data_IF_201274337520
#
_entry.id   IF_201274337520
#
_cell.length_a   1.000
_cell.length_b   1.000
_cell.length_c   1.000
_cell.angle_alpha   90.00
_cell.angle_beta   90.00
_cell.angle_gamma   90.00
#
_symmetry.space_group_name_H-M   'P 1'
#
loop_
_entity.id
_entity.type
_entity.pdbx_description
1 polymer ?
#
# COMPACT_ATOMS: atom_id res chain seq x y z
N UNK A 1 13.56 -11.71 -8.41
CA UNK A 1 12.40 -11.18 -6.95
C UNK A 1 13.25 -10.10 -6.78
N UNK A 2 12.55 -8.87 -6.73
CA UNK A 2 13.02 -7.77 -5.64
C UNK A 2 11.77 -7.31 -4.94
N UNK A 3 12.51 -6.25 -3.73
CA UNK A 3 11.70 -5.59 -2.77
C UNK A 3 11.09 -4.50 -3.52
N UNK A 4 9.85 -4.10 -3.45
CA UNK A 4 9.60 -2.34 -3.78
C UNK A 4 10.21 -1.54 -2.33
N UNK A 5 10.37 -1.91 -1.64
CA UNK A 5 10.52 -0.83 -0.29
C UNK A 5 11.97 -1.34 0.11
N UNK A 6 12.92 -0.41 0.51
CA UNK A 6 14.16 -0.96 1.21
C UNK A 6 14.18 -1.68 2.73
N UNK A 7 12.91 -1.34 3.28
CA UNK A 7 12.71 -1.46 4.86
C UNK A 7 12.13 -2.77 4.90
N UNK A 8 11.16 -3.48 3.75
CA UNK A 8 9.88 -3.91 3.93
C UNK A 8 10.33 -5.35 3.51
N UNK A 9 11.93 -5.88 3.51
CA UNK A 9 12.22 -7.46 3.40
C UNK A 9 11.99 -7.50 4.34
N UNK A 10 11.38 -9.12 4.79
CA UNK A 10 11.49 -9.90 5.67
C UNK A 10 12.91 -11.63 5.23
N UNK A 11 13.95 -10.77 5.92
CA UNK A 11 15.00 -11.57 5.30
C UNK A 11 15.46 -12.92 5.71
N UNK A 12 14.16 -13.64 6.42
CA UNK A 12 14.13 -14.72 7.01
C UNK A 12 13.73 -15.34 5.82
N UNK A 13 12.14 -14.79 5.47
CA UNK A 13 11.16 -15.16 3.99
C UNK A 13 11.89 -15.05 2.61
N UNK A 14 13.22 -13.88 2.35
CA UNK A 14 13.65 -13.91 1.43
C UNK A 14 15.05 -15.41 1.45
N UNK A 15 15.38 -15.51 2.23
CA UNK A 15 16.12 -16.79 2.61
C UNK A 15 15.75 -17.73 2.40
N UNK A 16 14.13 -18.36 2.88
CA UNK A 16 13.82 -19.60 2.38
C UNK A 16 13.59 -19.39 1.15
N UNK A 17 13.56 -18.50 0.25
CA UNK A 17 12.51 -18.36 -1.69
C UNK A 17 14.38 -18.32 -1.89
N UNK A 18 15.36 -17.92 -1.59
CA UNK A 18 16.52 -17.94 -2.12
C UNK A 18 17.38 -19.56 -1.72
N UNK A 19 16.66 -20.64 -0.47
CA UNK A 19 17.13 -21.81 -0.53
C UNK A 19 16.34 -22.66 -1.54
N UNK A 20 15.11 -22.12 -1.69
CA UNK A 20 14.01 -22.99 -2.91
C UNK A 20 14.89 -23.10 -4.36
N UNK A 21 15.99 -22.31 -4.11
CA UNK A 21 16.59 -21.85 -5.55
C UNK A 21 16.32 -20.99 -6.57
N UNK A 22 15.19 -19.92 -5.84
CA UNK A 22 14.58 -19.00 -6.70
C UNK A 22 15.71 -17.79 -6.90
N UNK A 23 15.87 -17.06 -7.73
CA UNK A 23 16.47 -16.00 -7.60
C UNK A 23 16.12 -14.53 -6.92
N UNK A 24 16.43 -14.39 -5.51
CA UNK A 24 15.34 -13.02 -5.05
C UNK A 24 16.89 -12.46 -4.42
N UNK A 25 16.62 -10.71 -4.87
CA UNK A 25 17.62 -9.79 -4.69
C UNK A 25 16.87 -9.19 -3.64
N UNK A 26 16.94 -9.47 -2.09
CA UNK A 26 16.10 -8.34 -1.03
C UNK A 26 17.09 -8.75 -0.27
N UNK A 27 16.97 -7.00 1.19
CA UNK A 27 16.93 -7.66 1.94
C UNK A 27 16.75 -6.21 3.25
N UNK A 28 16.49 -6.16 4.16
CA UNK A 28 15.77 -5.10 5.18
C UNK A 28 16.78 -4.01 4.95
N UNK A 29 17.18 -2.52 4.85
CA UNK A 29 17.96 -1.63 5.39
C UNK A 29 18.85 -1.40 3.60
N UNK A 30 18.07 -1.91 2.56
CA UNK A 30 19.07 -1.30 1.12
C UNK A 30 19.11 0.06 1.45
N UNK A 31 20.57 0.81 0.92
CA UNK A 31 20.06 2.05 -0.18
C UNK A 31 19.32 1.85 -1.15
N UNK A 32 19.38 3.27 -1.48
CA UNK A 32 19.04 3.66 -2.90
C UNK A 32 19.39 3.07 -4.44
N UNK A 33 20.77 3.16 -4.16
CA UNK A 33 21.85 2.32 -5.03
C UNK A 33 21.38 0.87 -5.11
N UNK A 34 21.72 0.04 -3.63
CA UNK A 34 20.93 -1.24 -3.83
C UNK A 34 20.16 -1.45 -4.17
N UNK A 35 18.32 -0.79 -4.01
CA UNK A 35 17.43 -1.19 -3.97
C UNK A 35 16.78 -0.81 -5.74
N UNK A 36 17.89 0.09 -6.77
CA UNK A 36 17.36 -0.19 -7.91
C UNK A 36 18.46 -1.20 -8.41
N UNK A 37 19.56 -1.68 -8.12
CA UNK A 37 20.88 -2.37 -8.53
C UNK A 37 19.99 -4.07 -8.84
N UNK A 38 18.97 -4.13 -7.30
CA UNK A 38 18.61 -5.26 -6.81
C UNK A 38 16.89 -5.26 -8.17
N UNK A 39 16.20 -4.32 -8.57
CA UNK A 39 15.41 -4.40 -9.45
C UNK A 39 16.33 -4.72 -10.83
N UNK A 40 17.01 -4.04 -11.07
CA UNK A 40 18.11 -4.43 -11.88
C UNK A 40 18.18 -6.42 -12.52
N UNK A 41 18.78 -6.78 -11.66
CA UNK A 41 18.72 -7.91 -11.16
C UNK A 41 18.01 -8.67 -11.62
N UNK A 42 16.50 -8.65 -11.45
CA UNK A 42 14.96 -9.32 -11.68
C UNK A 42 15.10 -8.98 -13.67
N UNK A 43 15.68 -8.47 -13.93
CA UNK A 43 15.44 -8.15 -15.79
C UNK A 43 15.53 -9.63 -16.44
N UNK A 44 16.87 -10.53 -15.77
CA UNK A 44 16.94 -11.33 -16.77
C UNK A 44 17.15 -12.76 -15.52
N UNK A 45 16.96 -13.66 -16.56
CA UNK A 45 17.06 -14.80 -15.46
C UNK A 45 17.92 -16.06 -16.49
N UNK A 46 18.64 -16.82 -15.36
CA UNK A 46 19.67 -17.81 -15.37
C UNK A 46 20.71 -17.71 -16.18
N UNK A 47 21.70 -18.65 -16.53
CA UNK A 47 22.76 -18.52 -16.92
C UNK A 47 22.70 -17.81 -18.39
N UNK A 48 21.80 -17.95 -19.04
CA UNK A 48 21.89 -17.73 -20.50
C UNK A 48 21.16 -15.90 -20.47
N UNK A 49 20.95 -15.64 -19.27
CA UNK A 49 20.01 -13.95 -19.28
C UNK A 49 19.41 -13.87 -20.09
N UNK A 50 18.05 -15.00 -20.19
CA UNK A 50 16.66 -14.54 -20.49
C UNK A 50 16.00 -13.63 -19.99
N UNK A 51 15.68 -12.10 -20.71
CA UNK A 51 15.18 -11.42 -20.72
C UNK A 51 13.76 -12.03 -20.05
N UNK A 52 13.15 -11.17 -19.35
CA UNK A 52 11.45 -11.36 -18.25
C UNK A 52 10.26 -10.80 -19.01
N UNK A 53 9.35 -11.82 -18.99
CA UNK A 53 8.38 -11.73 -20.03
C UNK A 53 6.96 -11.24 -19.42
N UNK A 54 6.81 -10.84 -18.34
CA UNK A 54 5.72 -11.07 -17.39
C UNK A 54 6.41 -9.53 -16.51
N UNK A 55 5.54 -8.68 -16.06
CA UNK A 55 5.71 -7.92 -14.77
C UNK A 55 4.68 -7.99 -13.75
N UNK A 56 5.16 -8.54 -12.39
CA UNK A 56 4.31 -8.04 -11.09
C UNK A 56 4.87 -6.99 -10.82
N UNK A 57 3.99 -5.63 -10.43
CA UNK A 57 4.59 -4.71 -9.79
C UNK A 57 3.82 -4.17 -8.85
N UNK A 58 4.26 -3.37 -7.60
CA UNK A 58 3.55 -2.70 -6.54
C UNK A 58 4.70 -1.56 -6.35
N UNK A 59 3.95 -0.46 -6.83
CA UNK A 59 4.11 0.63 -6.94
C UNK A 59 4.76 1.61 -8.44
N UNK A 60 5.10 0.58 -9.22
CA UNK A 60 5.59 0.91 -10.12
C UNK A 60 6.73 1.10 -10.75
N UNK A 61 7.85 0.74 -9.86
CA UNK A 61 9.23 0.88 -10.54
C UNK A 61 10.42 -0.12 -10.94
N UNK A 62 9.25 -1.15 -11.28
CA UNK A 62 9.68 -1.79 -12.07
C UNK A 62 9.36 -1.67 -12.83
N UNK A 63 8.01 -0.90 -12.90
CA UNK A 63 7.64 -0.83 -14.85
C UNK A 63 7.94 0.37 -15.21
N UNK A 64 8.47 1.39 -14.03
CA UNK A 64 9.49 2.41 -14.49
C UNK A 64 10.83 2.19 -15.15
N UNK A 65 11.12 0.80 -14.19
CA UNK A 65 13.13 0.69 -14.68
C UNK A 65 12.43 0.31 -16.33
N UNK A 66 11.82 -0.90 -16.72
CA UNK A 66 11.65 -1.36 -18.09
C UNK A 66 11.59 -0.17 -18.89
N UNK A 67 10.59 0.77 -18.37
CA UNK A 67 9.97 1.52 -19.44
C UNK A 67 10.89 2.73 -19.78
N UNK A 68 12.00 3.03 -18.93
CA UNK A 68 12.47 4.30 -19.27
C UNK A 68 14.00 4.46 -18.76
N UNK A 69 14.43 3.05 -18.40
CA UNK A 69 15.96 2.48 -18.79
C UNK A 69 16.28 1.61 -19.71
N UNK A 70 15.46 0.49 -19.74
CA UNK A 70 15.41 -0.85 -20.22
C UNK A 70 14.26 -1.03 -21.52
N UNK A 71 14.25 -0.18 -22.41
CA UNK A 71 12.79 -0.26 -23.10
C UNK A 71 12.79 -1.22 -24.50
N UNK A 72 14.43 -1.70 -24.59
CA UNK A 72 14.46 -2.49 -25.53
C UNK A 72 13.78 -4.33 -24.83
N UNK A 73 13.40 -4.10 -23.95
CA UNK A 73 13.01 -5.32 -23.32
C UNK A 73 11.16 -5.29 -23.44
N UNK A 74 10.80 -4.15 -23.57
CA UNK A 74 8.93 -4.20 -23.88
C UNK A 74 8.86 -5.40 -24.70
N UNK A 75 9.35 -5.39 -25.80
CA UNK A 75 8.91 -6.56 -26.89
C UNK A 75 8.90 -7.54 -26.61
N UNK A 76 9.56 -8.19 -25.71
CA UNK A 76 9.76 -9.51 -25.08
C UNK A 76 8.53 -10.22 -24.08
N UNK A 77 8.12 -8.94 -23.58
CA UNK A 77 6.75 -8.81 -22.43
C UNK A 77 5.81 -8.52 -22.71
N UNK A 78 4.70 -9.68 -22.39
CA UNK A 78 3.31 -9.49 -22.22
C UNK A 78 2.23 -8.78 -21.69
N UNK A 79 1.89 -8.49 -20.45
CA UNK A 79 2.25 -7.24 -19.78
C UNK A 79 2.31 -7.32 -18.21
N UNK A 80 1.57 -6.26 -17.58
CA UNK A 80 1.96 -6.34 -16.36
C UNK A 80 0.75 -6.30 -15.53
N UNK A 81 0.74 -6.54 -14.52
CA UNK A 81 -0.08 -6.33 -13.37
C UNK A 81 0.24 -5.58 -11.50
N UNK A 82 -0.55 -4.77 -11.47
CA UNK A 82 0.07 -3.66 -10.64
C UNK A 82 -1.02 -3.73 -9.44
N UNK A 83 -0.39 -4.03 -8.04
CA UNK A 83 -0.61 -3.97 -6.79
C UNK A 83 -1.69 -2.73 -6.38
N UNK A 84 -0.78 -1.67 -6.06
CA UNK A 84 -0.95 -0.63 -5.27
C UNK A 84 -1.92 1.14 -5.88
N UNK A 85 -2.86 1.44 -5.44
CA UNK A 85 -3.23 2.94 -5.82
C UNK A 85 -2.51 4.07 -6.42
N UNK A 86 -0.85 3.57 -5.55
CA UNK A 86 -0.02 4.84 -6.41
C UNK A 86 0.72 4.02 -7.47
N UNK A 87 0.62 2.62 -7.58
CA UNK A 87 1.00 2.00 -9.22
C UNK A 87 0.21 2.54 -10.15
N UNK A 88 -1.11 2.36 -9.87
CA UNK A 88 -2.10 2.11 -10.67
C UNK A 88 -2.12 3.70 -10.76
N UNK A 89 -2.02 4.64 -10.47
CA UNK A 89 -1.89 6.02 -10.76
C UNK A 89 -1.08 6.47 -12.04
N UNK A 90 0.65 5.98 -11.47
CA UNK A 90 1.24 6.24 -12.67
C UNK A 90 1.12 5.16 -14.04
N UNK A 91 0.28 4.31 -14.03
CA UNK A 91 -0.18 3.30 -15.49
C UNK A 91 -1.38 4.30 -15.85
N UNK A 92 -2.49 4.63 -15.34
CA UNK A 92 -3.02 5.95 -15.89
C UNK A 92 -2.25 7.02 -16.55
N UNK A 93 -1.77 8.05 -15.47
CA UNK A 93 -0.32 8.81 -16.68
C UNK A 93 0.16 8.45 -17.40
N UNK A 94 0.77 7.21 -17.57
CA UNK A 94 1.20 6.78 -18.61
C UNK A 94 0.83 6.18 -20.09
N UNK A 95 -0.62 6.11 -19.58
CA UNK A 95 -1.91 6.04 -20.93
C UNK A 95 -2.30 6.96 -21.19
N UNK A 96 -2.54 8.01 -20.00
CA UNK A 96 -2.82 9.61 -20.87
C UNK A 96 -1.60 9.72 -21.97
N UNK A 97 -0.54 9.91 -21.27
CA UNK A 97 0.99 10.21 -22.22
C UNK A 97 0.91 9.73 -23.17
N UNK A 98 0.43 8.36 -23.36
CA UNK A 98 0.45 7.76 -24.70
C UNK A 98 1.79 6.99 -24.24
N UNK A 99 2.31 6.37 -23.16
CA UNK A 99 3.57 6.10 -22.75
C UNK A 99 3.40 4.55 -22.06
N UNK A 100 2.33 4.31 -21.71
CA UNK A 100 1.76 2.88 -21.20
C UNK A 100 2.24 1.72 -22.91
N UNK A 101 3.11 1.30 -22.68
CA UNK A 101 3.16 -0.07 -23.41
C UNK A 101 2.88 -1.13 -23.66
N UNK A 102 2.40 -1.70 -22.55
CA UNK A 102 1.90 -2.92 -22.82
C UNK A 102 0.27 -2.59 -22.08
N UNK A 103 -0.51 -3.92 -22.37
CA UNK A 103 -1.88 -4.11 -21.47
C UNK A 103 -1.27 -4.22 -20.00
N UNK A 104 -2.07 -3.57 -19.14
CA UNK A 104 -1.98 -3.57 -17.51
C UNK A 104 -3.40 -4.17 -16.92
N UNK A 105 -3.38 -4.81 -15.87
CA UNK A 105 -3.85 -4.70 -15.05
C UNK A 105 -3.92 -4.82 -13.68
N UNK A 106 -4.60 -3.57 -13.49
CA UNK A 106 -4.87 -3.21 -11.89
C UNK A 106 -5.30 -3.60 -11.08
N UNK A 107 -4.56 -4.35 -10.18
CA UNK A 107 -5.22 -5.40 -9.36
C UNK A 107 -5.77 -4.58 -7.92
N UNK A 108 -5.43 -3.45 -7.59
CA UNK A 108 -5.18 -2.71 -6.79
C UNK A 108 -6.94 -2.45 -6.82
N UNK A 109 -7.91 -1.97 -7.99
CA UNK A 109 -9.10 -1.78 -7.72
C UNK A 109 -9.88 -3.13 -7.61
N UNK A 110 -9.78 -4.68 -8.19
CA UNK A 110 -10.17 -5.34 -7.51
C UNK A 110 -10.84 -5.27 -5.91
N UNK A 111 -12.05 -5.68 -6.07
CA UNK A 111 -13.51 -5.49 -4.74
C UNK A 111 -12.79 -6.16 -3.86
N UNK A 112 -12.13 -7.62 -3.92
CA UNK A 112 -11.63 -8.22 -2.55
C UNK A 112 -9.97 -7.71 -2.43
N UNK A 113 -9.42 -6.81 -3.53
CA UNK A 113 -8.35 -6.27 -2.86
C UNK A 113 -8.29 -4.78 -2.44
N UNK A 114 -9.33 -3.64 -2.63
CA UNK A 114 -9.19 -2.29 -2.23
C UNK A 114 -10.01 -2.25 -0.86
N UNK A 115 -11.00 -2.85 -0.37
CA UNK A 115 -11.89 -2.98 0.43
C UNK A 115 -11.16 -3.82 1.53
N UNK A 116 -10.66 -4.85 1.13
CA UNK A 116 -9.52 -5.64 2.06
C UNK A 116 -8.58 -5.68 2.69
N UNK A 117 -7.81 -6.02 1.71
CA UNK A 117 -5.85 -5.04 1.99
C UNK A 117 -5.82 -3.76 2.53
N UNK A 118 -6.00 -3.16 1.59
CA UNK A 118 -5.99 -1.38 1.65
C UNK A 118 -6.74 -1.36 3.17
N UNK A 119 -8.03 -1.46 3.67
CA UNK A 119 -8.59 -1.35 4.93
C UNK A 119 -8.60 -2.34 5.82
N UNK A 120 -8.62 -3.36 5.90
CA UNK A 120 -8.61 -4.75 6.75
C UNK A 120 -6.90 -4.30 7.37
N UNK A 121 -6.20 -4.52 6.18
CA UNK A 121 -4.80 -4.94 6.14
C UNK A 121 -3.87 -3.93 7.08
N UNK A 122 -4.25 -2.65 6.61
CA UNK A 122 -4.14 -1.80 7.36
C UNK A 122 -4.36 -1.15 9.20
N UNK A 123 -5.54 -1.73 9.02
CA UNK A 123 -6.18 -1.87 10.42
C UNK A 123 -5.48 -3.05 11.16
N UNK A 124 -4.98 -3.93 10.39
CA UNK A 124 -4.14 -4.84 11.32
C UNK A 124 -2.90 -4.44 11.99
N UNK A 125 -2.13 -3.68 10.87
CA UNK A 125 -0.59 -3.98 10.25
C UNK A 125 -0.27 -2.48 11.28
N UNK A 126 -1.12 -1.18 10.89
CA UNK A 126 -0.43 0.36 11.42
C UNK A 126 -0.04 0.41 12.98
N UNK A 127 -1.14 0.31 13.87
CA UNK A 127 -0.93 0.16 15.32
C UNK A 127 0.22 -0.87 16.21
N UNK A 128 0.08 -2.56 15.07
CA UNK A 128 1.63 -3.76 15.47
C UNK A 128 2.73 -2.49 15.40
N UNK A 129 3.04 -1.76 14.01
CA UNK A 129 4.25 -1.17 13.79
C UNK A 129 4.42 0.00 14.90
N UNK A 130 3.42 0.52 15.04
CA UNK A 130 3.66 1.73 15.82
C UNK A 130 4.11 1.01 17.59
N UNK A 131 3.44 0.61 17.49
CA UNK A 131 3.84 -0.83 19.01
C UNK A 131 4.91 -1.07 18.79
N UNK A 132 5.84 -2.00 18.19
CA UNK A 132 6.80 -2.53 17.53
C UNK A 132 7.92 -1.32 17.83
N UNK A 133 7.96 -0.22 17.39
CA UNK A 133 9.00 0.80 17.12
C UNK A 133 9.13 1.21 18.62
N UNK A 134 7.59 1.90 19.00
CA UNK A 134 7.68 2.68 20.18
C UNK A 134 7.37 2.01 21.67
N UNK A 135 6.91 0.77 21.48
CA UNK A 135 6.15 0.24 23.03
C UNK A 135 4.91 1.63 23.79
N UNK A 136 4.49 2.72 23.14
CA UNK A 136 3.51 3.54 23.41
C UNK A 136 2.37 3.26 23.38
N UNK A 137 2.17 3.92 25.04
CA UNK A 137 0.65 3.26 25.14
C UNK A 137 -0.21 4.49 24.14
N UNK A 138 -1.23 3.25 23.69
CA UNK A 138 -1.95 3.93 22.57
C UNK A 138 -3.24 4.78 23.35
N UNK A 139 -4.23 3.93 24.63
CA UNK A 139 -5.38 4.63 25.15
C UNK A 139 -5.05 6.37 25.92
N UNK A 140 -5.86 6.99 25.32
CA UNK A 140 -5.93 8.27 25.82
C UNK A 140 -4.64 9.54 25.19
N UNK A 141 -4.05 8.63 24.21
CA UNK A 141 -3.39 9.58 23.34
C UNK A 141 -4.68 10.14 22.12
N UNK A 142 -3.76 10.90 21.46
CA UNK A 142 -4.05 11.87 20.23
C UNK A 142 -3.94 11.45 18.71
N UNK A 143 -4.13 10.67 18.05
CA UNK A 143 -3.59 10.52 16.59
C UNK A 143 -4.43 11.40 15.54
N UNK A 144 -3.30 11.87 14.40
CA UNK A 144 -4.03 12.68 13.22
C UNK A 144 -3.67 11.23 12.61
N UNK A 145 -4.46 11.33 11.58
CA UNK A 145 -4.55 10.27 10.40
C UNK A 145 -4.93 11.51 8.86
N UNK A 146 -3.86 11.41 8.14
CA UNK A 146 -4.05 12.94 6.93
C UNK A 146 -4.27 11.95 5.74
N UNK A 147 -5.61 11.54 4.97
CA UNK A 147 -6.42 11.08 4.34
C UNK A 147 -7.41 9.81 4.68
N UNK A 148 -8.26 9.91 4.02
CA UNK A 148 -9.98 9.06 4.55
C UNK A 148 -9.99 8.14 3.13
N UNK A 149 -9.11 7.78 2.35
CA UNK A 149 -9.72 6.58 1.85
C UNK A 149 -9.45 5.26 2.24
N UNK A 150 -9.04 4.28 1.62
CA UNK A 150 -8.89 2.95 2.27
C UNK A 150 -8.45 2.82 3.79
N UNK A 151 -6.47 3.13 2.85
CA UNK A 151 -6.00 3.24 3.88
C UNK A 151 -5.98 4.03 5.50
N UNK A 152 -6.64 5.13 4.77
CA UNK A 152 -7.23 6.07 5.54
C UNK A 152 -7.79 5.96 6.75
N UNK A 153 -9.53 5.00 6.60
CA UNK A 153 -9.96 4.27 7.15
C UNK A 153 -9.76 3.30 8.09
N UNK A 154 -8.78 2.50 7.52
CA UNK A 154 -8.26 1.21 8.02
C UNK A 154 -7.50 1.47 9.47
N UNK A 155 -6.31 2.40 8.52
CA UNK A 155 -5.68 3.76 10.07
C UNK A 155 -6.19 3.92 10.70
N UNK A 156 -7.77 4.57 10.71
CA UNK A 156 -8.69 5.25 11.38
C UNK A 156 -8.86 4.34 12.70
N UNK A 157 -9.80 3.07 11.86
CA UNK A 157 -10.10 2.06 13.26
C UNK A 157 -8.97 1.41 13.43
N UNK A 158 -7.78 1.19 13.11
CA UNK A 158 -7.02 1.05 14.11
C UNK A 158 -6.38 1.64 14.87
N UNK A 159 -6.20 2.51 15.45
CA UNK A 159 -5.86 3.72 16.03
C UNK A 159 -7.03 3.87 17.19
N UNK A 160 -8.29 3.57 16.63
CA UNK A 160 -9.62 3.91 17.50
C UNK A 160 -10.12 3.19 18.44
N UNK A 161 -9.69 1.33 17.82
CA UNK A 161 -9.71 0.55 18.35
C UNK A 161 -9.06 0.22 19.54
N UNK A 162 -7.76 0.97 19.81
CA UNK A 162 -6.80 1.20 20.96
C UNK A 162 -7.00 2.03 21.83
N UNK A 163 -7.99 2.62 21.66
CA UNK A 163 -8.49 3.52 22.80
C UNK A 163 -7.87 5.34 22.44
N UNK A 164 -7.32 5.29 21.34
CA UNK A 164 -6.76 6.36 20.41
C UNK A 164 -8.30 7.38 20.36
N UNK A 165 -8.11 8.79 20.64
CA UNK A 165 -8.68 9.87 20.23
C UNK A 165 -8.22 10.18 18.63
N UNK A 166 -9.23 9.98 17.66
CA UNK A 166 -8.33 10.39 16.31
C UNK A 166 -8.99 11.38 15.41
N UNK A 167 -8.36 12.53 15.21
CA UNK A 167 -8.56 13.19 14.05
C UNK A 167 -8.40 12.84 12.75
N UNK A 168 -9.05 13.33 11.99
CA UNK A 168 -8.72 12.83 10.53
C UNK A 168 -8.58 14.24 9.26
N UNK A 169 -8.00 13.90 8.50
CA UNK A 169 -7.53 15.82 8.04
C UNK A 169 -7.63 15.20 5.92
N UNK A 170 -8.86 15.48 5.50
CA UNK A 170 -9.03 15.41 4.31
C UNK A 170 -9.45 16.81 3.12
N UNK A 171 -9.26 16.29 1.83
CA UNK A 171 -9.71 17.29 1.09
C UNK A 171 -10.52 16.91 0.36
N UNK A 172 -11.40 15.70 0.14
CA UNK A 172 -12.49 14.87 -0.61
C UNK A 172 -13.74 15.25 0.53
N UNK A 173 -14.52 16.08 0.20
CA UNK A 173 -15.77 16.47 1.12
C UNK A 173 -16.35 15.01 1.44
N UNK A 174 -16.45 14.06 0.54
CA UNK A 174 -17.30 12.58 0.43
C UNK A 174 -16.34 11.72 1.92
N UNK A 175 -14.98 11.37 1.71
CA UNK A 175 -14.54 11.04 2.63
C UNK A 175 -14.31 11.61 3.96
N UNK A 176 -14.18 12.96 4.19
CA UNK A 176 -14.43 13.93 5.20
C UNK A 176 -16.26 13.27 6.02
N UNK A 177 -16.96 13.45 4.92
CA UNK A 177 -18.14 13.55 5.25
C UNK A 177 -18.69 11.96 6.12
N UNK A 178 -17.43 11.20 5.74
CA UNK A 178 -18.17 9.83 5.99
C UNK A 178 -16.95 9.60 7.43
N UNK A 179 -16.11 10.45 7.52
CA UNK A 179 -15.37 10.47 8.83
C UNK A 179 -16.11 10.53 9.84
N UNK A 180 -16.49 11.93 9.62
CA UNK A 180 -17.34 12.41 10.38
C UNK A 180 -18.30 11.24 11.10
N UNK A 181 -18.85 11.23 9.93
CA UNK A 181 -20.34 9.99 10.03
C UNK A 181 -19.67 8.75 11.06
N UNK A 182 -18.38 8.46 11.01
CA UNK A 182 -17.82 6.95 12.10
C UNK A 182 -17.43 8.00 13.13
N UNK A 183 -17.55 9.41 13.53
CA UNK A 183 -17.70 9.54 15.22
C UNK A 183 -16.01 10.15 14.84
N UNK A 184 -15.43 10.64 13.99
CA UNK A 184 -14.15 11.12 13.90
C UNK A 184 -13.97 12.94 13.33
N UNK A 185 -13.40 13.42 14.76
CA UNK A 185 -13.28 14.82 14.34
C UNK A 185 -12.39 14.87 13.09
N UNK A 186 -13.13 16.12 11.99
CA UNK A 186 -12.12 16.30 10.82
C UNK A 186 -11.90 17.69 11.08
N UNK A 187 -10.76 18.00 11.11
CA UNK A 187 -10.10 19.56 10.72
C UNK A 187 -8.91 19.53 10.02
N UNK A 188 -8.63 20.73 9.35
CA UNK A 188 -7.27 21.27 9.01
C UNK A 188 -5.93 20.59 9.38
N UNK A 189 -4.90 19.87 8.82
CA UNK A 189 -3.70 19.55 9.16
C UNK A 189 -3.03 20.46 10.37
N UNK A 190 -2.59 21.41 10.15
CA UNK A 190 -2.63 22.58 10.50
C UNK A 190 -2.76 23.11 12.25
N UNK A 191 -4.18 22.72 12.28
CA UNK A 191 -4.43 22.74 13.70
C UNK A 191 -4.37 21.62 14.26
N UNK A 192 -5.13 20.19 13.74
CA UNK A 192 -4.82 19.20 14.23
C UNK A 192 -3.32 18.38 14.75
N UNK A 193 -2.23 19.20 14.18
CA UNK A 193 -1.23 18.38 14.45
C UNK A 193 -0.95 18.99 15.35
N UNK A 194 -1.08 20.33 15.99
CA UNK A 194 -0.65 21.06 17.34
C UNK A 194 -0.76 19.92 18.80
N UNK A 195 -2.28 19.57 19.05
CA UNK A 195 -2.81 18.29 19.70
C UNK A 195 -2.34 17.04 19.55
N UNK A 196 -1.43 16.34 18.55
CA UNK A 196 -1.58 14.62 17.94
C UNK A 196 0.07 14.93 18.85
N UNK A 197 -0.17 13.25 19.34
CA UNK A 197 0.95 12.61 20.08
C UNK A 197 1.62 11.94 18.73
N UNK A 198 0.16 11.60 17.64
CA UNK A 198 0.61 10.02 16.77
C UNK A 198 0.33 11.09 15.46
N UNK A 199 1.11 11.23 14.85
CA UNK A 199 0.45 11.66 12.95
C UNK A 199 0.83 10.21 11.87
N UNK A 200 -0.28 10.18 11.27
CA UNK A 200 0.30 9.14 10.27
C UNK A 200 -0.25 9.29 9.19
N UNK A 201 0.48 9.35 8.08
CA UNK A 201 -0.29 10.00 6.62
C UNK A 201 -0.94 8.74 5.93
N UNK A 202 -1.72 9.15 5.32
CA UNK A 202 -2.22 7.73 4.35
C UNK A 202 -3.08 8.27 2.80
N UNK A 203 -1.92 9.27 2.58
CA UNK A 203 -2.82 10.26 1.04
C UNK A 203 -2.57 9.29 -0.12
N UNK A 204 -1.09 8.78 -0.39
CA UNK A 204 -0.51 8.33 -1.68
C UNK A 204 -0.33 9.79 -2.51
N UNK A 205 -0.43 10.82 -1.70
CA UNK A 205 0.16 11.94 -1.96
C UNK A 205 1.54 12.75 -2.05
N UNK A 206 1.73 13.85 -1.95
CA UNK A 206 3.28 14.21 -1.35
C UNK A 206 3.20 15.78 -0.68
N UNK A 207 4.02 16.03 0.01
CA UNK A 207 3.83 17.26 0.86
C UNK A 207 3.13 17.50 2.16
N UNK A 208 2.70 16.93 2.51
CA UNK A 208 1.45 16.69 3.76
C UNK A 208 1.47 17.18 5.35
N UNK A 209 2.96 16.06 5.45
CA UNK A 209 4.04 17.13 6.61
C UNK A 209 5.13 17.38 6.12
N UNK A 210 5.41 19.21 6.56
CA UNK A 210 6.41 20.13 5.89
C UNK A 210 7.04 20.78 7.27
N UNK A 211 7.74 21.55 7.05
CA UNK A 211 8.49 21.94 8.11
C UNK A 211 7.92 23.34 8.88
N UNK A 212 7.33 23.85 8.59
CA UNK A 212 6.59 24.40 9.14
C UNK A 212 5.00 23.53 10.31
N UNK A 213 4.98 22.39 10.21
CA UNK A 213 4.22 21.35 10.31
C UNK A 213 4.81 20.69 11.79
N UNK A 214 6.03 20.32 11.27
CA UNK A 214 7.01 20.23 12.61
C UNK A 214 7.67 20.91 13.77
N UNK A 215 7.69 22.22 13.27
CA UNK A 215 7.89 22.87 14.16
C UNK A 215 6.85 23.04 15.49
N UNK A 216 5.48 22.87 14.94
CA UNK A 216 4.22 22.86 16.13
C UNK A 216 3.93 21.73 16.47
N UNK A 217 4.97 20.72 16.34
CA UNK A 217 4.00 19.60 17.14
C UNK A 217 4.64 19.55 18.47
N UNK A 218 4.13 18.36 19.51
CA UNK A 218 4.28 18.48 20.38
C UNK A 218 5.96 17.32 20.87
N UNK A 219 6.19 17.89 21.96
CA UNK A 219 7.55 16.85 22.39
C UNK A 219 7.17 15.61 22.26
N UNK A 220 7.93 14.34 22.15
CA UNK A 220 7.49 13.39 21.54
C UNK A 220 6.80 13.06 20.56
N UNK A 221 6.12 13.98 19.67
CA UNK A 221 4.95 13.27 19.02
C UNK A 221 5.87 11.83 17.78
N UNK A 222 5.16 11.10 17.73
CA UNK A 222 5.58 10.22 16.48
C UNK A 222 4.88 10.21 15.49
N UNK A 223 5.84 10.27 14.16
CA UNK A 223 5.47 10.40 13.19
C UNK A 223 5.53 9.62 11.83
N UNK A 224 5.21 8.94 11.30
CA UNK A 224 5.00 7.88 10.35
C UNK A 224 4.00 7.75 8.81
N UNK A 225 4.39 6.98 8.45
CA UNK A 225 3.52 7.24 6.82
C UNK A 225 3.12 5.55 6.27
N UNK A 226 2.35 5.06 6.23
CA UNK A 226 1.96 3.95 5.75
C UNK A 226 0.91 4.08 3.72
N UNK A 227 1.41 5.65 3.10
CA UNK A 227 1.33 5.34 1.75
C UNK A 227 2.41 5.17 1.18
N UNK A 228 2.26 4.73 0.27
CA UNK A 228 3.19 3.71 -0.73
C UNK A 228 5.13 4.97 -0.87
N UNK A 229 4.81 6.33 -0.88
CA UNK A 229 6.33 6.40 -0.97
C UNK A 229 6.64 8.06 0.40
N UNK A 230 7.86 8.06 0.93
CA UNK A 230 8.05 8.79 1.23
C UNK A 230 7.92 10.24 1.88
N UNK A 231 7.50 10.58 0.25
CA UNK A 231 7.45 11.77 -0.08
C UNK A 231 5.92 12.44 0.18
N UNK A 232 4.75 11.73 1.06
CA UNK A 232 4.12 12.56 1.90
C UNK A 232 4.67 13.05 3.37
N UNK A 233 6.06 12.90 3.57
CA UNK A 233 6.63 13.56 4.80
C UNK A 233 7.91 14.29 3.95
N UNK A 234 8.18 15.28 4.47
CA UNK A 234 8.93 16.30 4.42
C UNK A 234 10.57 15.84 5.09
N UNK A 235 10.92 14.53 4.65
CA UNK A 235 12.32 14.25 5.51
C UNK A 235 13.42 14.64 5.11
N UNK A 236 13.49 15.25 3.84
CA UNK A 236 14.41 16.06 3.02
C UNK A 236 14.76 17.02 3.77
N UNK A 237 13.36 17.81 3.77
CA UNK A 237 14.07 19.18 5.29
C UNK A 237 14.31 18.54 6.77
N UNK A 238 13.90 17.58 6.90
CA UNK A 238 13.66 17.57 8.63
C UNK A 238 15.64 16.91 8.33
N UNK A 239 16.13 16.43 7.52
CA UNK A 239 17.33 15.83 7.48
C UNK A 239 18.33 17.52 7.45
N UNK A 240 17.83 18.28 6.43
CA UNK A 240 18.76 19.16 5.93
C UNK A 240 18.91 20.04 7.47
N UNK A 241 17.37 20.27 7.66
CA UNK A 241 17.77 21.53 8.74
C UNK A 241 18.27 20.96 10.50
N UNK A 242 17.89 19.27 10.59
CA UNK A 242 17.57 18.87 12.30
C UNK A 242 18.70 17.84 12.20
N UNK A 243 19.01 17.19 10.72
CA UNK A 243 20.09 16.14 10.32
C UNK A 243 21.17 15.78 11.77
N UNK A 244 21.37 16.95 11.95
CA UNK A 244 22.70 16.91 13.02
C UNK A 244 22.49 16.63 14.38
N UNK A 245 20.85 16.26 14.72
CA UNK A 245 20.42 16.22 15.96
C UNK A 245 19.87 14.81 16.05
N UNK A 246 19.84 13.93 14.53
CA UNK A 246 19.36 12.85 14.62
C UNK A 246 19.73 11.41 15.19
N UNK A 247 19.20 10.76 16.39
CA UNK A 247 19.68 9.98 17.26
C UNK A 247 18.68 9.12 16.64
N UNK A 248 19.92 7.52 16.18
CA UNK A 248 18.96 6.43 16.07
C UNK A 248 18.51 5.70 17.46
N UNK A 249 17.81 5.74 17.49
CA UNK A 249 17.09 4.63 18.81
C UNK A 249 17.13 3.29 18.75
N UNK A 250 16.59 2.80 17.39
CA UNK A 250 17.07 1.58 17.15
C UNK A 250 16.65 1.11 15.65
N UNK A 251 17.22 0.18 15.06
CA UNK A 251 16.70 0.79 13.25
C UNK A 251 16.04 0.80 13.00
N UNK A 252 15.52 1.64 12.22
CA UNK A 252 13.94 2.29 11.64
C UNK A 252 13.65 3.31 12.94
N UNK A 253 13.58 4.00 14.08
CA UNK A 253 13.58 4.64 15.07
C UNK A 253 14.38 5.84 15.06
N UNK A 254 14.27 6.76 14.46
CA UNK A 254 14.48 7.86 14.60
C UNK A 254 14.32 9.45 15.38
N UNK A 255 15.06 9.77 15.82
CA UNK A 255 15.01 11.12 17.01
C UNK A 255 15.53 12.38 16.61
N UNK A 256 14.47 13.37 16.45
CA UNK A 256 15.51 14.84 15.58
C UNK A 256 14.63 15.80 17.03
N UNK A 257 15.42 16.49 17.17
CA UNK A 257 15.58 17.31 18.32
C UNK A 257 15.21 18.37 17.11
N UNK A 258 14.13 19.35 17.43
CA UNK A 258 13.74 20.62 16.67
C UNK A 258 13.08 21.67 17.72
N UNK A 259 13.63 22.54 18.03
CA UNK A 259 13.80 23.26 19.01
C UNK A 259 13.66 23.50 20.02
N UNK A 260 14.23 22.49 20.78
CA UNK A 260 14.31 21.58 21.96
C UNK A 260 13.05 20.72 22.37
N UNK A 261 12.71 20.09 21.11
CA UNK A 261 11.02 19.45 21.26
C UNK A 261 11.95 17.87 20.59
N UNK A 262 11.63 16.69 21.08
CA UNK A 262 12.19 15.63 20.16
C UNK A 262 10.95 15.08 19.45
N UNK A 263 11.36 14.59 18.00
CA UNK A 263 10.16 13.88 17.12
C UNK A 263 10.76 12.70 16.79
N UNK A 264 9.86 11.56 16.75
CA UNK A 264 10.43 10.16 17.09
C UNK A 264 9.23 10.07 15.11
N UNK A 265 10.75 10.01 14.53
CA UNK A 265 10.14 9.31 12.86
C UNK A 265 10.37 7.93 12.91
N UNK A 266 9.62 7.20 12.13
CA UNK A 266 9.45 5.39 11.84
C UNK A 266 10.04 5.18 10.42
N UNK A 267 10.48 4.27 10.02
CA UNK A 267 11.06 4.38 9.21
C UNK A 267 11.43 4.85 7.63
N UNK A 268 12.09 6.28 8.74
CA UNK A 268 12.66 7.15 7.63
C UNK A 268 11.74 7.90 6.73
N UNK A 269 9.97 7.74 7.18
CA UNK A 269 9.07 8.08 6.43
C UNK A 269 8.70 7.11 5.32
N UNK A 270 9.07 6.22 5.23
CA UNK A 270 8.51 5.05 4.37
C UNK A 270 7.44 3.73 5.17
N UNK A 271 6.40 2.74 4.39
CA UNK A 271 5.82 2.29 4.75
C UNK A 271 6.17 1.94 6.08
N UNK A 272 4.99 2.39 7.17
CA UNK A 272 6.08 1.95 8.77
C UNK A 272 5.21 0.57 9.00
N UNK A 273 4.34 -0.04 8.38
CA UNK A 273 3.62 -1.25 8.33
C UNK A 273 4.67 -2.56 8.13
N UNK A 274 5.13 -1.93 7.21
CA UNK A 274 6.20 -2.98 6.84
C UNK A 274 7.74 -2.63 7.02
N UNK A 275 8.33 -1.42 7.36
CA UNK A 275 9.39 -0.60 8.18
C UNK A 275 9.73 -1.26 9.78
N UNK A 276 8.55 -1.06 10.28
CA UNK A 276 8.71 -1.34 11.88
C UNK A 276 8.03 -2.84 11.85
N UNK A 277 7.27 -3.06 11.14
CA UNK A 277 6.64 -4.63 11.67
C UNK A 277 6.68 -5.48 10.74
N UNK A 278 5.95 -6.37 10.22
CA UNK A 278 5.69 -7.39 8.83
C UNK A 278 4.45 -7.21 7.94
N UNK A 279 4.40 -6.00 8.04
CA UNK A 279 2.88 -5.49 6.90
C UNK A 279 1.61 -6.20 7.30
N UNK A 280 1.23 -6.63 6.62
CA UNK A 280 -0.68 -7.53 6.27
C UNK A 280 -0.27 -8.88 6.33
N UNK A 281 -1.31 -9.45 7.92
CA UNK A 281 -1.32 -10.35 7.54
C UNK A 281 -1.98 -12.06 6.66
N UNK A 282 -1.04 -12.75 7.05
CA UNK A 282 -1.16 -13.66 5.65
C UNK A 282 -2.59 -13.94 4.79
N UNK A 283 -3.86 -13.86 5.53
CA UNK A 283 -5.06 -14.26 5.35
C UNK A 283 -5.45 -12.42 4.31
N UNK A 284 -5.47 -11.59 4.61
CA UNK A 284 -6.02 -10.42 3.92
C UNK A 284 -4.81 -10.51 2.22
N UNK A 285 -3.62 -11.02 2.32
CA UNK A 285 -3.20 -10.94 1.31
C UNK A 285 -3.05 -12.42 0.73
N UNK A 286 -3.58 -13.03 0.93
CA UNK A 286 -4.16 -13.95 0.16
C UNK A 286 -5.03 -13.65 -0.45
N UNK A 287 -5.80 -12.57 -0.23
CA UNK A 287 -7.22 -12.05 -1.52
C UNK A 287 -6.26 -11.17 -2.36
N UNK A 288 -5.58 -10.24 -2.00
CA UNK A 288 -4.62 -10.03 -2.81
C UNK A 288 -3.95 -10.60 -4.41
N UNK A 289 -3.03 -11.30 -3.42
CA UNK A 289 -2.07 -12.63 -4.24
C UNK A 289 -3.14 -13.83 -5.32
N UNK A 290 -3.91 -13.91 -4.83
CA UNK A 290 -5.22 -14.64 -5.39
C UNK A 290 -5.16 -13.78 -6.80
N UNK A 291 -6.11 -12.59 -6.63
CA UNK A 291 -6.05 -11.30 -7.73
C UNK A 291 -4.62 -11.01 -8.66
N UNK A 292 -3.41 -11.10 -7.89
CA UNK A 292 -1.88 -11.37 -8.71
C UNK A 292 -1.94 -12.39 -9.47
N UNK A 293 -2.31 -13.91 -9.11
CA UNK A 293 -2.21 -14.78 -9.61
C UNK A 293 -2.93 -15.00 -11.07
N UNK A 294 -4.55 -14.25 -10.68
CA UNK A 294 -5.47 -14.30 -11.77
C UNK A 294 -5.13 -13.05 -12.78
N UNK A 295 -4.24 -12.22 -12.31
CA UNK A 295 -3.90 -11.45 -13.75
C UNK A 295 -3.29 -11.84 -14.35
N UNK A 296 -2.06 -12.37 -13.72
CA UNK A 296 -0.69 -12.84 -14.64
C UNK A 296 -1.28 -14.02 -15.58
N UNK A 297 -2.03 -15.17 -14.92
CA UNK A 297 -2.50 -16.06 -15.72
C UNK A 297 -3.56 -15.39 -16.74
N UNK A 298 -4.21 -14.31 -16.73
CA UNK A 298 -5.26 -14.18 -17.66
C UNK A 298 -4.41 -12.88 -18.80
N UNK A 299 -2.59 -11.94 -18.18
CA UNK A 299 -2.35 -11.79 -19.69
C UNK A 299 -1.25 -12.02 -20.04
N UNK A 300 -0.78 -13.89 -19.26
CA UNK A 300 0.04 -14.91 -19.94
C UNK A 300 -0.59 -15.27 -20.73
N UNK A 301 -1.89 -15.82 -20.78
CA UNK A 301 -2.88 -16.51 -22.20
C UNK A 301 -3.55 -15.92 -22.84
N UNK A 302 -3.78 -14.71 -22.66
CA UNK A 302 -4.52 -13.84 -23.41
C UNK A 302 -4.63 -12.61 -23.81
N UNK A 303 -2.88 -12.03 -23.39
CA UNK A 303 -2.34 -10.74 -23.94
C UNK A 303 -2.75 -10.01 -25.31
N UNK A 304 -3.21 -11.09 -26.08
CA UNK A 304 -3.61 -10.40 -27.83
C UNK A 304 -4.97 -10.24 -27.34
N UNK A 305 -5.83 -10.50 -26.91
CA UNK A 305 -7.42 -9.73 -26.49
C UNK A 305 -7.15 -8.25 -25.95
N UNK A 306 -5.82 -7.51 -25.51
CA UNK A 306 -5.46 -6.28 -24.80
C UNK A 306 -5.11 -5.36 -25.06
N UNK A 307 -5.67 -4.42 -25.47
CA UNK A 307 -5.00 -3.09 -25.62
C UNK A 307 -4.03 -2.59 -25.05
N UNK A 308 -2.99 -1.89 -25.47
CA UNK A 308 -2.01 -1.15 -24.15
C UNK A 308 -2.93 0.27 -23.39
N UNK A 309 -3.75 -0.68 -22.67
CA UNK A 309 -4.93 0.49 -21.45
C UNK A 309 -4.86 -0.45 -20.35
N UNK A 310 -4.96 0.00 -19.47
CA UNK A 310 -4.91 -0.35 -17.56
C UNK A 310 -6.74 -1.05 -17.61
N UNK A 311 -6.93 -1.91 -17.44
CA UNK A 311 -8.12 -2.92 -17.31
C UNK A 311 -8.09 -3.40 -15.70
N UNK A 312 -9.04 -3.86 -15.31
CA UNK A 312 -9.50 -4.74 -13.69
C UNK A 312 -9.99 -5.78 -14.25
N UNK A 313 -10.16 -6.59 -12.81
CA UNK A 313 -10.61 -7.88 -13.44
C UNK A 313 -12.04 -8.22 -13.50
N UNK A 314 -12.73 -8.73 -14.34
CA UNK A 314 -14.51 -9.53 -14.17
C UNK A 314 -15.11 -9.93 -12.93
N UNK A 315 -16.07 -9.29 -12.66
CA UNK A 315 -16.77 -9.09 -11.41
C UNK A 315 -16.74 -10.61 -10.45
N UNK A 316 -16.61 -11.65 -11.65
CA UNK A 316 -16.67 -13.29 -11.13
C UNK A 316 -15.45 -13.63 -10.58
N UNK A 317 -14.73 -12.95 -10.93
CA UNK A 317 -13.07 -13.70 -10.50
C UNK A 317 -13.07 -12.62 -9.22
N UNK A 318 -13.24 -12.08 -9.13
CA UNK A 318 -13.46 -11.06 -7.78
C UNK A 318 -14.25 -11.68 -6.34
N UNK A 319 -15.60 -12.02 -7.18
CA UNK A 319 -16.68 -12.81 -6.28
C UNK A 319 -16.09 -14.47 -5.45
N UNK A 320 -14.88 -14.79 -7.13
CA UNK A 320 -14.46 -16.19 -6.78
C UNK A 320 -13.58 -15.84 -5.68
N UNK A 321 -12.61 -15.06 -5.49
CA UNK A 321 -11.89 -14.65 -5.09
C UNK A 321 -12.21 -14.56 -3.11
N UNK A 322 -13.28 -13.95 -3.26
CA UNK A 322 -14.00 -13.94 -1.75
C UNK A 322 -14.48 -15.26 -1.54
N UNK A 323 -15.44 -16.03 -2.41
CA UNK A 323 -15.70 -17.40 -1.96
C UNK A 323 -15.11 -18.25 -1.55
N UNK A 324 -13.72 -18.28 -2.14
CA UNK A 324 -12.47 -19.34 -1.44
C UNK A 324 -12.11 -19.08 -0.19
N UNK A 325 -12.50 -17.67 0.40
CA UNK A 325 -11.63 -17.34 1.79
C UNK A 325 -12.94 -17.71 2.70
N UNK A 326 -14.02 -17.72 2.68
CA UNK A 326 -15.09 -17.51 3.21
C UNK A 326 -15.60 -19.23 4.57
N UNK A 327 -14.94 -20.44 3.58
CA UNK A 327 -15.27 -21.84 4.76
C UNK A 327 -13.92 -21.33 5.89
N UNK A 328 -12.85 -20.95 5.78
CA UNK A 328 -11.27 -20.90 6.61
C UNK A 328 -12.40 -19.92 7.73
N UNK A 329 -12.89 -19.27 7.81
CA UNK A 329 -13.76 -18.39 8.64
C UNK A 329 -15.03 -18.60 9.48
N UNK A 330 -15.18 -19.76 8.48
CA UNK A 330 -16.86 -20.31 8.91
C UNK A 330 -17.74 -19.51 8.36
N UNK A 331 -17.86 -18.85 7.46
CA UNK A 331 -19.15 -18.00 6.63
C UNK A 331 -19.75 -19.13 5.63
N UNK A 332 -21.17 -19.12 6.09
CA UNK A 332 -21.27 -19.95 5.13
C UNK A 332 -22.62 -18.98 4.42
N UNK A 333 -23.08 -19.51 3.06
CA UNK A 333 -23.37 -18.30 2.37
C UNK A 333 -24.92 -19.17 1.41
N UNK A 334 -26.64 -18.12 2.49
CA UNK A 334 -27.76 -18.75 1.36
C UNK A 334 -27.45 -18.44 -0.09
N UNK A 335 -28.25 -19.71 -0.83
CA UNK A 335 -28.28 -19.82 -2.47
C UNK A 335 -29.66 -19.13 -2.86
N UNK A 336 -29.51 -18.37 -3.51
CA UNK A 336 -30.47 -18.25 -4.16
C UNK A 336 -31.70 -19.16 -4.65
N UNK A 337 -33.28 -19.22 -4.75
CA UNK A 337 -34.08 -19.82 -5.54
C UNK A 337 -34.00 -18.70 -7.17
N UNK A 338 -34.18 -19.75 -7.85
CA UNK A 338 -34.49 -19.19 -9.31
C UNK A 338 -35.72 -17.92 -9.71
N UNK A 339 -36.35 -17.79 -8.81
CA UNK A 339 -37.55 -16.79 -8.21
C UNK A 339 -36.85 -15.44 -7.60
N UNK A 340 -36.16 -15.60 -6.92
CA UNK A 340 -35.61 -14.30 -6.13
C UNK A 340 -34.18 -13.85 -7.36
N UNK A 341 -33.81 -14.87 -8.08
CA UNK A 341 -32.94 -14.25 -9.10
C UNK A 341 -33.28 -13.49 -9.91
N UNK A 342 -34.22 -13.98 -10.60
CA UNK A 342 -35.53 -13.22 -11.42
C UNK A 342 -35.76 -12.19 -11.06
N UNK A 343 -36.41 -12.03 -9.96
CA UNK A 343 -36.57 -10.98 -9.28
C UNK A 343 -35.84 -9.53 -8.68
N UNK A 344 -34.36 -10.00 -8.86
CA UNK A 344 -33.42 -9.10 -8.92
C UNK A 344 -32.59 -8.82 -9.76
N UNK A 345 -33.30 -9.46 -10.99
CA UNK A 345 -31.90 -9.89 -12.20
C UNK A 345 -30.94 -10.08 -12.69
N UNK A 346 -30.31 -10.69 -11.68
CA UNK A 346 -29.18 -11.73 -11.66
C UNK A 346 -29.13 -13.42 -12.05
N UNK A 347 -28.14 -13.75 -12.36
CA UNK A 347 -28.09 -15.08 -11.77
C UNK A 347 -28.29 -15.98 -10.75
N UNK A 348 -28.34 -16.73 -9.95
CA UNK A 348 -27.86 -17.81 -9.27
C UNK A 348 -26.28 -17.74 -8.70
N UNK A 349 -25.83 -17.76 -9.88
CA UNK A 349 -24.13 -17.75 -9.36
C UNK A 349 -23.32 -16.91 -9.28
N UNK A 350 -24.30 -15.59 -9.88
CA UNK A 350 -23.60 -14.05 -9.68
C UNK A 350 -23.03 -13.78 -11.62
N UNK A 351 -22.14 -13.10 -11.65
CA UNK A 351 -21.93 -11.73 -10.69
C UNK A 351 -23.69 -10.81 -9.69
N UNK A 352 -23.04 -11.24 -8.71
CA UNK A 352 -24.41 -10.54 -7.91
C UNK A 352 -24.79 -8.94 -7.59
N UNK A 353 -23.96 -8.39 -8.38
CA UNK A 353 -24.12 -7.06 -8.54
C UNK A 353 -23.58 -6.11 -9.85
N UNK A 354 -24.03 -4.66 -9.72
CA UNK A 354 -23.70 -4.40 -11.12
C UNK A 354 -22.32 -3.80 -11.40
N UNK A 355 -21.62 -3.58 -11.95
CA UNK A 355 -19.97 -2.74 -12.39
C UNK A 355 -19.87 -1.59 -11.59
N UNK A 356 -20.89 -0.66 -11.61
CA UNK A 356 -20.98 0.81 -10.83
C UNK A 356 -20.96 0.39 -9.53
N UNK A 357 -21.15 -0.87 -8.39
CA UNK A 357 -21.33 -0.70 -7.10
C UNK A 357 -20.01 -0.39 -6.65
N UNK A 358 -20.42 0.29 -5.45
CA UNK A 358 -19.11 0.49 -4.75
C UNK A 358 -19.03 -0.44 -3.54
N UNK A 359 -18.62 -1.43 -3.89
CA UNK A 359 -19.07 -3.08 -3.12
C UNK A 359 -19.81 -3.79 -3.10
#
# INVERSE_FOLDING_TARGET
WSSCNIFSTQDHAAAAIAAAGIQVYAWKGLNEEEFDWCIEQTLHFGPEQQPLNMILDDGGDLTNMVFDKYPELIAAIKGLSEETTTGVHRLYERMKNGTLHLPAINVNDSVTKSKFDNKYGCRESLVDAIRRATDVMMAGKVAVVCGYGDVGKGSAESLSSQGVRVIVTEIDPICALQAAMEGYEVKKFASAVKEADIIVTTTGNRDIVRGEHFLTMKDKAIVCNIGHFDNEIDVAWLNANYGSTKVEIKPQVDKYTIEGKDIILLAEGRLVNLGCATGHPSFVMSNSFTNQTLAQLELWTNTDKYENKVYVLPKYLDEKVARLHLEKIGVELDVLDQHQADYIGVPVEGPFKSDEYRY
#
